data_IF_255726879261
#
_entry.id   IF_255726879261
#
_cell.length_a   1.000
_cell.length_b   1.000
_cell.length_c   1.000
_cell.angle_alpha   90.00
_cell.angle_beta   90.00
_cell.angle_gamma   90.00
#
_symmetry.space_group_name_H-M   'P 1'
#
loop_
_entity.id
_entity.type
_entity.pdbx_description
1 polymer ?
#
# COMPACT_ATOMS: atom_id res chain seq x y z
N UNK A 1 0.93 -23.40 4.95
CA UNK A 1 0.52 -22.66 4.46
C UNK A 1 1.48 -22.16 3.37
N UNK A 2 1.42 -22.61 2.25
CA UNK A 2 2.20 -21.68 1.50
C UNK A 2 2.42 -20.46 0.82
N UNK A 3 3.21 -20.03 0.98
CA UNK A 3 3.15 -18.46 0.80
C UNK A 3 3.27 -18.31 -0.75
N UNK A 4 2.02 -17.64 -1.61
CA UNK A 4 1.81 -18.16 -3.18
C UNK A 4 2.71 -16.86 -3.78
N UNK A 5 3.39 -17.38 -3.69
CA UNK A 5 4.69 -16.39 -4.77
C UNK A 5 3.52 -15.90 -5.89
N UNK A 6 3.43 -14.55 -6.14
CA UNK A 6 3.38 -14.54 -7.74
C UNK A 6 3.49 -12.99 -8.07
N UNK A 7 4.77 -12.95 -8.31
CA UNK A 7 4.90 -11.37 -8.77
C UNK A 7 3.97 -10.90 -10.03
N UNK A 8 3.71 -9.95 -9.90
CA UNK A 8 3.28 -9.66 -11.33
C UNK A 8 3.62 -8.14 -11.23
N UNK A 9 4.29 -7.75 -12.71
CA UNK A 9 4.65 -6.98 -13.30
C UNK A 9 3.76 -5.97 -13.43
N UNK A 10 4.44 -4.82 -12.94
CA UNK A 10 3.22 -3.69 -12.79
C UNK A 10 3.21 -2.75 -11.48
N UNK A 11 4.62 -2.06 -11.52
CA UNK A 11 4.64 -1.17 -9.94
C UNK A 11 3.67 0.42 -10.58
N UNK A 12 3.18 0.40 -9.53
CA UNK A 12 2.25 1.71 -9.54
C UNK A 12 3.19 2.84 -8.85
N UNK A 13 3.51 4.47 -9.12
CA UNK A 13 4.27 4.93 -7.77
C UNK A 13 3.03 6.05 -7.81
N UNK A 14 2.95 5.20 -6.12
CA UNK A 14 1.67 6.09 -5.35
C UNK A 14 1.97 7.42 -4.39
N UNK A 15 1.65 8.50 -4.16
CA UNK A 15 2.68 9.58 -3.04
C UNK A 15 1.55 9.69 -2.16
N UNK A 16 2.30 9.25 -0.99
CA UNK A 16 1.58 9.52 0.37
C UNK A 16 0.62 10.43 0.64
N UNK A 17 -0.35 11.00 0.99
CA UNK A 17 -0.91 12.17 1.61
C UNK A 17 0.27 12.78 2.89
N UNK A 18 0.59 14.08 2.95
CA UNK A 18 1.08 14.22 4.64
C UNK A 18 0.74 14.09 5.68
N UNK A 19 -0.74 14.04 5.62
CA UNK A 19 -1.71 13.46 7.23
C UNK A 19 -2.14 12.73 6.17
N UNK A 20 -2.50 11.61 7.52
CA UNK A 20 -3.52 10.56 7.89
C UNK A 20 -4.63 11.43 7.68
N UNK A 21 -5.88 11.08 6.73
CA UNK A 21 -6.92 11.32 6.38
C UNK A 21 -8.29 11.21 7.10
N UNK A 22 -7.83 10.06 8.58
CA UNK A 22 -8.96 9.86 9.35
C UNK A 22 -10.45 9.38 9.14
N UNK A 23 -10.27 9.67 8.02
CA UNK A 23 -11.74 8.70 7.15
C UNK A 23 -12.17 7.08 7.87
N UNK A 24 -13.22 7.08 7.51
CA UNK A 24 -13.86 5.44 7.44
C UNK A 24 -14.42 5.15 6.14
N UNK A 25 -13.94 4.65 5.53
CA UNK A 25 -12.95 3.65 5.26
C UNK A 25 -11.99 4.83 5.14
N UNK A 26 -10.47 4.59 5.40
CA UNK A 26 -9.18 4.99 4.86
C UNK A 26 -8.88 5.34 3.67
N UNK A 27 -8.46 6.45 3.00
CA UNK A 27 -8.39 6.52 1.52
C UNK A 27 -7.13 6.14 0.86
N UNK A 28 -7.00 5.51 -0.19
CA UNK A 28 -5.94 4.77 -0.54
C UNK A 28 -4.96 5.77 -0.60
N UNK A 29 -4.90 6.59 -1.05
CA UNK A 29 -3.31 7.59 -0.68
C UNK A 29 -2.99 7.62 0.81
N UNK A 30 -3.26 7.34 1.44
CA UNK A 30 -2.99 7.47 3.15
C UNK A 30 -2.24 6.61 3.61
N UNK A 31 -0.81 7.55 4.31
CA UNK A 31 0.13 7.07 4.14
C UNK A 31 0.57 6.12 5.07
N UNK A 32 -0.55 6.03 6.40
CA UNK A 32 -0.94 3.95 7.05
C UNK A 32 -1.37 3.20 6.06
N UNK A 33 -2.04 3.58 5.06
CA UNK A 33 -2.86 2.63 4.04
C UNK A 33 -1.46 1.90 3.63
N UNK A 34 -0.62 2.98 2.59
CA UNK A 34 0.36 2.55 2.06
C UNK A 34 1.69 1.71 3.13
N UNK A 35 1.83 2.25 4.24
CA UNK A 35 2.44 1.68 5.13
C UNK A 35 2.23 0.19 5.59
N UNK A 36 1.05 0.23 5.64
CA UNK A 36 0.20 -1.30 5.88
C UNK A 36 0.61 -2.23 4.46
N UNK A 37 0.31 -1.88 3.61
CA UNK A 37 0.55 -2.71 2.25
C UNK A 37 1.90 -2.73 1.92
N UNK A 38 2.77 -1.69 2.88
CA UNK A 38 4.24 -1.94 2.70
C UNK A 38 4.53 -3.46 3.65
N UNK A 39 3.69 -3.09 4.42
CA UNK A 39 4.04 -4.49 5.57
C UNK A 39 3.43 -5.82 5.19
N UNK A 40 2.40 -5.71 4.40
CA UNK A 40 2.38 -6.95 3.43
C UNK A 40 2.72 -7.13 2.71
N UNK A 41 3.51 -6.85 2.44
CA UNK A 41 4.84 -6.95 1.06
C UNK A 41 4.26 -6.60 -0.22
N UNK A 42 3.02 -5.88 -0.60
CA UNK A 42 2.80 -5.37 -1.88
C UNK A 42 2.61 -3.98 -2.46
N UNK A 43 3.65 -3.27 -1.41
CA UNK A 43 4.26 -1.72 -1.54
C UNK A 43 5.81 -1.36 -0.95
N UNK A 44 6.47 -1.25 -2.26
CA UNK A 44 8.09 -0.59 -1.31
C UNK A 44 7.79 0.71 -1.11
N UNK A 45 8.86 1.00 -0.54
CA UNK A 45 9.08 2.41 -0.33
C UNK A 45 10.43 3.28 -0.89
N UNK A 46 10.04 4.23 -1.60
CA UNK A 46 11.39 4.83 -1.77
C UNK A 46 12.07 5.31 -0.86
N UNK A 47 13.24 5.08 -0.86
CA UNK A 47 14.23 5.75 0.10
C UNK A 47 14.75 6.68 -0.38
N UNK A 48 15.14 7.35 -0.91
CA UNK A 48 14.89 8.57 -1.62
C UNK A 48 14.05 9.91 -1.39
N UNK A 49 12.75 8.89 -1.23
CA UNK A 49 11.56 10.13 -0.69
C UNK A 49 10.77 9.27 -0.51
N UNK A 50 10.55 9.55 1.37
CA UNK A 50 9.86 9.01 2.62
C UNK A 50 8.46 9.11 2.04
N UNK A 51 8.04 9.59 0.84
CA UNK A 51 6.72 9.62 0.58
C UNK A 51 5.70 9.22 -0.86
N UNK A 52 6.64 8.57 -1.13
CA UNK A 52 7.06 7.89 -2.26
C UNK A 52 6.86 6.56 -2.22
N UNK A 53 5.55 5.86 -2.70
CA UNK A 53 5.27 4.30 -2.40
C UNK A 53 5.16 3.65 -3.91
N UNK A 54 6.26 2.54 -4.08
CA UNK A 54 5.88 1.64 -5.28
C UNK A 54 5.14 1.32 -5.53
N UNK A 55 3.65 0.53 -5.00
CA UNK A 55 2.09 -0.10 -5.10
C UNK A 55 2.12 -1.05 -5.79
N UNK A 56 2.05 -2.53 -5.73
CA UNK A 56 2.25 -3.50 -7.13
C UNK A 56 0.78 -3.32 -7.36
N UNK A 57 0.58 -3.46 -8.85
CA UNK A 57 -0.93 -3.34 -9.48
C UNK A 57 -1.78 -4.45 -9.21
N UNK A 58 -1.31 -5.38 -8.42
CA UNK A 58 -2.02 -6.96 -8.33
C UNK A 58 -2.47 -6.71 -6.54
N UNK A 59 -2.58 -5.91 -6.06
CA UNK A 59 -3.40 -5.83 -5.07
C UNK A 59 -4.31 -6.49 -4.91
N UNK A 60 -4.86 -7.65 -4.14
CA UNK A 60 -5.25 -8.01 -3.65
C UNK A 60 -6.64 -7.35 -2.96
N UNK A 61 -7.72 -7.24 -3.54
CA UNK A 61 -8.82 -6.79 -3.07
C UNK A 61 -9.32 -6.81 -1.09
N UNK A 62 -8.70 -7.77 -0.71
CA UNK A 62 -8.99 -8.02 0.87
C UNK A 62 -7.39 -7.04 1.01
N UNK A 63 -6.68 -7.53 0.62
CA UNK A 63 -5.59 -6.54 1.60
C UNK A 63 -5.47 -5.03 1.20
N UNK A 64 -6.10 -4.62 0.77
CA UNK A 64 -6.52 -3.09 0.00
C UNK A 64 -8.02 -2.68 1.46
N UNK A 65 -8.64 -3.92 1.55
CA UNK A 65 -9.76 -3.61 2.85
C UNK A 65 -9.25 -3.78 4.22
N UNK A 66 -8.33 -4.34 4.45
CA UNK A 66 -7.26 -4.68 5.58
C UNK A 66 -6.62 -3.56 5.91
N UNK A 67 -5.74 -2.99 5.05
CA UNK A 67 -5.29 -1.52 4.73
C UNK A 67 -6.29 -0.30 5.00
N UNK A 68 -7.21 -0.49 4.73
CA UNK A 68 -8.16 0.90 4.53
C UNK A 68 -9.01 1.08 5.87
N UNK A 69 -9.22 -0.36 6.53
CA UNK A 69 -9.48 -0.58 7.80
C UNK A 69 -9.30 -0.03 9.11
N UNK A 70 -10.01 0.79 10.18
CA UNK A 70 -9.65 1.77 10.94
C UNK A 70 -9.36 0.65 12.23
#
# INVERSE_FOLDING_TARGET
MPKNSKAPKGAKVAKAKKKCCKDKPRCASCPVVLMRLEKMGYAERDEDKPRRYVVEQNVPKKAMLIARQR
#
